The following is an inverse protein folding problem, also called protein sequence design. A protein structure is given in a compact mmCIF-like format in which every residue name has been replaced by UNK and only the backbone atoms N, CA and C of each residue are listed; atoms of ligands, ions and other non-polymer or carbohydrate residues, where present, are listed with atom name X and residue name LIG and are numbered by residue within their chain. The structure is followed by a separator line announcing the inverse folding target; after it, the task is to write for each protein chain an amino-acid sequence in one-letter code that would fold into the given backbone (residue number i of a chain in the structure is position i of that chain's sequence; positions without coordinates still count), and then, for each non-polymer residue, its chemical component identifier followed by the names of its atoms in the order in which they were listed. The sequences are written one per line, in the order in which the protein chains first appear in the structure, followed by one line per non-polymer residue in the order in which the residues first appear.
data_IF_706023612816
#
_entry.id   IF_706023612816
#
_cell.length_a   1.000
_cell.length_b   1.000
_cell.length_c   1.000
_cell.angle_alpha   90.00
_cell.angle_beta   90.00
_cell.angle_gamma   90.00
#
_symmetry.space_group_name_H-M   'P 1'
#
loop_
_entity.id
_entity.type
_entity.pdbx_description
1 polymer ?
#
# COMPACT_ATOMS: atom_id res chain seq x y z
N UNK A 1 2.72 -25.46 12.06
CA UNK A 1 2.47 -24.30 12.77
C UNK A 1 1.46 -23.90 13.65
N UNK A 2 1.17 -23.01 14.71
CA UNK A 2 0.07 -22.26 15.66
C UNK A 2 -0.34 -21.02 14.77
N UNK A 3 -1.61 -20.71 14.74
CA UNK A 3 -2.22 -19.26 14.32
C UNK A 3 -3.40 -19.37 15.55
N UNK A 4 -2.89 -18.33 15.84
CA UNK A 4 -3.92 -17.43 17.04
C UNK A 4 -4.30 -15.82 16.09
N UNK A 5 -5.85 -15.70 16.62
CA UNK A 5 -6.11 -14.66 16.02
C UNK A 5 -7.15 -14.15 17.98
N UNK A 6 -6.44 -12.76 18.51
CA UNK A 6 -6.73 -12.36 19.60
C UNK A 6 -7.21 -13.62 20.82
N UNK A 7 -6.32 -14.36 20.84
CA UNK A 7 -6.62 -15.37 21.54
C UNK A 7 -7.20 -16.47 21.36
N UNK A 8 -7.56 -16.52 20.17
CA UNK A 8 -8.44 -17.40 19.85
C UNK A 8 -7.75 -18.90 18.53
N UNK A 9 -7.12 -20.00 19.24
CA UNK A 9 -6.99 -20.61 18.37
C UNK A 9 -7.67 -21.18 16.54
N UNK A 10 -7.43 -21.19 16.07
CA UNK A 10 -7.83 -21.38 14.55
C UNK A 10 -8.53 -23.11 14.39
N UNK A 11 -7.70 -23.54 15.15
CA UNK A 11 -8.17 -24.98 15.04
C UNK A 11 -8.77 -24.96 16.08
N UNK A 12 -8.73 -24.75 17.28
CA UNK A 12 -9.66 -24.75 18.32
C UNK A 12 -10.96 -24.25 18.69
N UNK A 13 -10.67 -23.23 18.22
CA UNK A 13 -11.64 -22.26 18.36
C UNK A 13 -12.54 -20.99 17.08
N UNK A 14 -12.54 -22.06 16.31
CA UNK A 14 -12.48 -21.42 14.65
C UNK A 14 -13.58 -20.36 15.02
N UNK A 15 -14.59 -20.29 15.02
CA UNK A 15 -15.55 -19.20 15.37
C UNK A 15 -15.62 -18.22 16.20
N UNK A 16 -15.44 -17.88 17.05
CA UNK A 16 -14.84 -17.11 17.56
C UNK A 16 -13.42 -16.31 16.94
N UNK A 17 -12.54 -17.27 16.43
CA UNK A 17 -11.21 -16.22 15.50
C UNK A 17 -11.90 -15.72 14.51
N UNK A 18 -13.19 -16.15 13.74
CA UNK A 18 -13.53 -15.47 12.47
C UNK A 18 -14.62 -14.62 12.85
N UNK A 19 -15.40 -14.57 14.36
CA UNK A 19 -15.95 -13.27 14.23
C UNK A 19 -15.10 -11.72 14.52
N UNK A 20 -13.81 -11.94 15.34
CA UNK A 20 -13.34 -10.95 14.92
C UNK A 20 -12.23 -10.59 13.97
N UNK A 21 -12.64 -11.47 12.10
CA UNK A 21 -11.80 -10.91 10.78
C UNK A 21 -12.82 -10.86 10.24
N UNK A 22 -12.43 -9.82 9.47
CA UNK A 22 -13.13 -8.81 8.62
C UNK A 22 -11.80 -9.51 7.00
N UNK A 23 -12.93 -10.05 6.01
CA UNK A 23 -12.06 -10.53 5.13
C UNK A 23 -12.38 -9.94 4.09
N UNK A 24 -11.75 -9.27 2.93
CA UNK A 24 -11.69 -8.79 1.45
C UNK A 24 -10.77 -8.95 0.87
N UNK A 25 -11.27 -10.45 -0.50
CA UNK A 25 -10.34 -10.93 -1.56
C UNK A 25 -9.91 -10.27 -2.71
N UNK A 26 -9.26 -11.06 -3.09
CA UNK A 26 -9.14 -10.20 -4.60
C UNK A 26 -9.96 -10.47 -5.67
N UNK A 27 -10.54 -11.25 -5.22
CA UNK A 27 -12.02 -11.55 -6.57
C UNK A 27 -13.15 -10.59 -5.68
N UNK A 28 -13.88 -10.69 -6.60
CA UNK A 28 -15.59 -9.88 -6.38
C UNK A 28 -16.23 -11.23 -5.64
N UNK A 29 -16.59 -11.31 -4.40
CA UNK A 29 -17.52 -12.33 -3.95
C UNK A 29 -18.68 -11.57 -3.26
N UNK A 30 -19.49 -10.98 -4.18
CA UNK A 30 -20.82 -10.39 -4.24
C UNK A 30 -21.72 -11.08 -4.42
N UNK A 31 -23.16 -11.31 -3.93
CA UNK A 31 -24.59 -11.40 -4.07
C UNK A 31 -24.86 -9.76 -5.20
N UNK A 32 -24.82 -10.69 -6.50
CA UNK A 32 -24.75 -9.81 -7.65
C UNK A 32 -26.62 -9.64 -7.69
N UNK A 33 -27.68 -10.13 -7.16
CA UNK A 33 -28.88 -9.72 -7.69
C UNK A 33 -29.65 -8.87 -6.01
N UNK A 34 -28.76 -9.31 -4.89
CA UNK A 34 -29.40 -8.23 -3.77
C UNK A 34 -29.03 -6.90 -3.80
N UNK A 35 -30.19 -6.19 -3.10
CA UNK A 35 -29.49 -4.29 -2.78
C UNK A 35 -27.78 -4.45 -2.29
N UNK A 36 -27.46 -3.39 -1.95
CA UNK A 36 -26.06 -3.49 -1.85
C UNK A 36 -26.43 -2.90 0.10
N UNK A 37 -27.44 -2.62 0.30
CA UNK A 37 -28.20 -2.08 1.85
C UNK A 37 -28.27 -3.60 2.46
N UNK A 38 -28.99 -4.19 1.74
CA UNK A 38 -29.17 -5.50 2.21
C UNK A 38 -28.11 -6.52 2.07
N UNK A 39 -27.07 -6.62 1.85
CA UNK A 39 -25.72 -7.04 1.63
C UNK A 39 -25.08 -6.79 2.75
N UNK A 40 -24.95 -5.73 3.08
CA UNK A 40 -24.41 -5.39 4.54
C UNK A 40 -24.87 -5.79 5.68
N UNK A 41 -26.65 -5.58 5.61
CA UNK A 41 -27.46 -5.72 6.56
C UNK A 41 -27.59 -7.51 6.69
N UNK A 42 -27.39 -8.25 6.07
CA UNK A 42 -27.36 -9.56 5.69
C UNK A 42 -26.10 -9.90 6.40
N UNK A 43 -24.88 -9.38 6.28
CA UNK A 43 -23.59 -9.41 6.56
C UNK A 43 -23.50 -8.94 7.83
N UNK A 44 -24.20 -8.50 8.59
CA UNK A 44 -24.03 -7.81 10.05
C UNK A 44 -24.46 -9.60 10.33
N UNK A 45 -26.06 -9.45 10.03
CA UNK A 45 -26.63 -10.83 11.14
C UNK A 45 -26.18 -11.54 11.32
N UNK A 46 -25.24 -12.29 10.11
CA UNK A 46 -24.36 -13.53 10.08
C UNK A 46 -23.21 -13.28 11.37
N UNK A 47 -23.06 -12.35 11.64
CA UNK A 47 -21.80 -11.92 12.69
C UNK A 47 -22.62 -11.49 13.74
N UNK A 48 -24.06 -11.86 13.94
CA UNK A 48 -24.71 -11.87 15.49
C UNK A 48 -25.23 -10.59 15.92
N UNK A 49 -25.01 -9.62 14.88
CA UNK A 49 -25.17 -8.13 14.94
C UNK A 49 -27.22 -8.11 15.25
N UNK A 50 -27.52 -7.50 15.82
CA UNK A 50 -29.07 -7.54 16.03
C UNK A 50 -29.06 -6.48 14.97
N UNK A 51 -30.57 -6.78 14.52
CA UNK A 51 -31.16 -5.71 13.05
C UNK A 51 -30.94 -4.89 12.98
N UNK A 52 -31.40 -4.09 14.23
CA UNK A 52 -31.72 -2.33 14.73
C UNK A 52 -30.34 -2.06 14.56
N UNK A 53 -28.98 -2.53 15.19
CA UNK A 53 -27.96 -2.21 15.08
C UNK A 53 -27.28 -2.61 13.55
N UNK A 54 -27.39 -3.66 12.63
CA UNK A 54 -26.89 -3.83 11.72
C UNK A 54 -27.83 -2.84 10.62
N UNK A 55 -28.89 -2.31 10.90
CA UNK A 55 -29.24 -0.76 9.97
C UNK A 55 -28.33 0.56 10.11
N UNK A 56 -27.83 0.56 11.03
CA UNK A 56 -27.14 1.74 11.43
C UNK A 56 -25.78 1.48 10.82
N UNK A 57 -24.84 0.22 11.21
CA UNK A 57 -23.90 0.21 10.73
C UNK A 57 -23.63 0.19 9.21
N UNK A 58 -25.13 -0.19 8.70
CA UNK A 58 -24.80 -0.57 7.04
C UNK A 58 -25.73 0.44 6.02
N UNK A 59 -25.83 1.84 6.74
CA UNK A 59 -25.82 3.12 6.40
C UNK A 59 -24.51 4.16 6.54
N UNK A 60 -23.76 3.55 7.98
CA UNK A 60 -22.43 4.44 8.31
C UNK A 60 -21.65 3.66 7.36
N UNK A 61 -21.45 2.63 7.12
CA UNK A 61 -20.33 2.25 6.15
C UNK A 61 -20.95 2.73 4.36
N UNK A 62 -22.01 2.35 4.13
CA UNK A 62 -22.14 2.98 2.46
C UNK A 62 -21.83 4.56 3.01
N UNK A 63 -22.34 5.25 4.00
CA UNK A 63 -22.15 6.29 3.83
C UNK A 63 -20.63 7.16 3.52
N UNK A 64 -19.56 6.32 4.58
CA UNK A 64 -18.27 6.15 4.33
C UNK A 64 -17.81 5.77 3.45
N UNK A 65 -18.42 4.73 2.30
CA UNK A 65 -18.18 4.46 1.17
C UNK A 65 -18.79 5.01 -0.44
N UNK A 66 -19.30 6.24 0.18
CA UNK A 66 -20.06 7.05 -1.10
C UNK A 66 -20.60 6.04 -1.63
N UNK A 67 -21.65 5.22 -1.16
CA UNK A 67 -22.33 4.21 -1.63
C UNK A 67 -23.93 4.36 -1.57
N UNK A 68 -23.72 5.51 0.03
CA UNK A 68 -25.39 5.34 0.17
C UNK A 68 -26.85 5.55 -0.72
N UNK A 69 -26.40 6.82 -2.11
CA UNK A 69 -27.76 6.96 -2.78
C UNK A 69 -27.92 5.94 -3.83
N UNK A 70 -27.05 4.86 -3.54
CA UNK A 70 -27.66 2.91 -4.67
C UNK A 70 -27.37 2.55 -3.37
N UNK A 71 -27.90 2.28 -1.92
CA UNK A 71 -28.66 1.72 -1.21
C UNK A 71 -29.08 0.51 -1.88
N UNK A 72 -29.93 1.26 -2.49
CA UNK A 72 -31.58 -0.28 -3.51
C UNK A 72 -31.05 -0.68 -4.56
N UNK A 73 -30.08 -0.10 -5.40
CA UNK A 73 -29.22 -0.50 -6.53
C UNK A 73 -28.90 -2.10 -6.19
N UNK A 74 -28.69 -3.07 -7.23
CA UNK A 74 -28.28 -4.40 -7.09
C UNK A 74 -26.57 -4.60 -7.20
N UNK A 75 -25.98 -4.94 -6.38
CA UNK A 75 -24.64 -5.13 -6.95
C UNK A 75 -24.16 -5.36 -8.11
N UNK A 76 -24.56 -5.91 -8.74
CA UNK A 76 -24.21 -5.97 -10.20
C UNK A 76 -24.52 -4.51 -11.39
N UNK A 77 -25.29 -3.90 -10.83
CA UNK A 77 -25.26 -2.52 -11.71
C UNK A 77 -23.80 -1.37 -11.28
N UNK A 78 -23.01 -1.98 -10.07
CA UNK A 78 -21.88 -1.53 -9.46
C UNK A 78 -20.55 -1.56 -10.74
N UNK A 79 -20.33 -0.38 -10.69
CA UNK A 79 -18.97 -0.47 -11.44
C UNK A 79 -17.56 -1.41 -10.58
N UNK A 80 -16.67 -1.88 -11.14
CA UNK A 80 -15.55 -2.75 -10.34
C UNK A 80 -15.14 -1.91 -9.07
N UNK A 81 -14.59 -0.83 -9.05
CA UNK A 81 -14.55 0.13 -7.84
C UNK A 81 -15.52 0.25 -6.76
N UNK A 82 -16.83 0.49 -7.37
CA UNK A 82 -17.56 0.60 -6.41
C UNK A 82 -18.11 -1.12 -5.52
N UNK A 83 -18.01 -2.29 -6.57
CA UNK A 83 -17.96 -3.35 -6.22
C UNK A 83 -16.93 -3.69 -5.02
N UNK A 84 -16.01 -3.03 -5.20
CA UNK A 84 -14.53 -3.09 -4.35
C UNK A 84 -15.00 -2.35 -3.00
N UNK A 85 -15.38 -1.03 -2.75
CA UNK A 85 -15.48 -0.30 -1.69
C UNK A 85 -16.92 -1.22 -1.25
N UNK A 86 -17.82 -1.37 -1.79
CA UNK A 86 -19.02 -2.42 -1.05
C UNK A 86 -18.27 -3.59 -0.25
N UNK A 87 -16.98 -4.31 -0.88
CA UNK A 87 -16.82 -5.40 -0.49
C UNK A 87 -15.59 -5.09 1.18
N UNK A 88 -15.36 -4.29 0.94
CA UNK A 88 -14.82 -3.25 2.51
C UNK A 88 -16.14 -2.98 3.57
N UNK A 89 -16.96 -2.39 2.62
CA UNK A 89 -18.32 -2.06 3.48
C UNK A 89 -18.49 -2.97 4.27
N UNK A 90 -18.91 -4.31 3.33
CA UNK A 90 -19.10 -5.37 4.02
C UNK A 90 -18.21 -6.44 5.12
N UNK A 91 -17.10 -6.33 4.58
CA UNK A 91 -16.17 -6.78 6.08
C UNK A 91 -16.06 -5.92 7.38
N UNK A 92 -16.74 -5.02 7.25
CA UNK A 92 -16.46 -3.63 7.87
C UNK A 92 -17.59 -3.29 9.06
N UNK A 93 -18.71 -4.21 8.90
CA UNK A 93 -20.06 -4.16 8.99
C UNK A 93 -20.30 -5.05 10.20
N UNK A 94 -19.55 -5.83 10.30
CA UNK A 94 -19.33 -6.66 11.96
C UNK A 94 -18.66 -5.99 12.77
N UNK A 95 -17.41 -5.00 12.38
CA UNK A 95 -16.66 -4.52 13.88
C UNK A 95 -15.71 -4.86 13.90
N UNK A 96 -14.88 -5.29 13.05
CA UNK A 96 -14.01 -6.76 13.26
C UNK A 96 -12.64 -5.89 13.84
N UNK A 97 -11.85 -6.48 14.33
CA UNK A 97 -10.96 -6.40 15.49
C UNK A 97 -9.48 -6.55 14.33
N UNK A 98 -9.52 -7.43 13.60
CA UNK A 98 -9.02 -7.72 12.29
C UNK A 98 -9.26 -7.57 11.23
N UNK A 99 -8.70 -6.95 10.26
CA UNK A 99 -9.17 -7.08 8.82
C UNK A 99 -8.25 -7.07 7.96
N UNK A 100 -8.51 -7.90 7.04
CA UNK A 100 -7.37 -8.60 5.96
C UNK A 100 -8.12 -8.06 4.79
N UNK A 101 -6.86 -7.62 3.85
CA UNK A 101 -7.43 -7.13 2.73
C UNK A 101 -6.29 -7.39 1.57
N UNK A 102 -6.85 -8.20 0.63
CA UNK A 102 -6.21 -8.65 -0.48
C UNK A 102 -6.18 -7.87 -1.93
N UNK A 103 -4.92 -7.32 -2.05
CA UNK A 103 -4.93 -6.26 -2.77
C UNK A 103 -6.21 -5.12 -3.15
N UNK A 104 -6.23 -4.43 -1.73
CA UNK A 104 -8.01 -3.42 -2.18
C UNK A 104 -7.86 -2.70 -3.26
N UNK A 105 -6.56 -2.05 -3.93
CA UNK A 105 -6.49 -0.81 -4.56
C UNK A 105 -6.73 -1.19 -6.12
N UNK A 106 -6.79 -2.91 -6.60
CA UNK A 106 -5.94 -3.57 -7.44
C UNK A 106 -7.51 -2.94 -8.66
N UNK A 107 -7.37 -2.30 -10.03
CA UNK A 107 -8.55 -1.76 -10.59
C UNK A 107 -9.53 -0.66 -10.10
N UNK A 108 -9.14 -0.13 -9.36
CA UNK A 108 -9.24 0.91 -8.53
C UNK A 108 -8.66 2.54 -9.45
N UNK A 109 -9.57 3.29 -9.65
CA UNK A 109 -8.89 4.70 -10.02
C UNK A 109 -8.06 5.20 -9.39
N UNK A 110 -7.12 6.45 -9.48
CA UNK A 110 -6.23 7.14 -8.71
C UNK A 110 -7.22 7.85 -8.32
N UNK A 111 -8.47 8.73 -8.06
CA UNK A 111 -8.92 9.69 -6.98
C UNK A 111 -9.59 8.86 -6.11
N UNK A 112 -10.52 7.91 -6.19
CA UNK A 112 -10.91 6.46 -5.40
C UNK A 112 -10.34 5.53 -4.29
N UNK A 113 -8.69 5.61 -4.98
CA UNK A 113 -8.10 4.80 -4.54
C UNK A 113 -7.50 6.13 -2.92
N UNK A 114 -7.06 7.48 -3.06
CA UNK A 114 -6.81 8.06 -2.33
C UNK A 114 -7.67 8.11 -1.85
N UNK A 115 -9.28 8.19 -1.61
CA UNK A 115 -10.09 8.07 -0.83
C UNK A 115 -9.94 6.88 0.03
N UNK A 116 -9.76 5.98 -0.30
CA UNK A 116 -9.92 4.47 0.09
C UNK A 116 -9.00 4.19 1.05
N UNK A 117 -7.52 4.85 0.92
CA UNK A 117 -6.40 4.90 1.50
C UNK A 117 -6.72 6.29 2.81
N UNK A 118 -7.50 6.93 2.94
CA UNK A 118 -7.85 7.70 4.10
C UNK A 118 -8.30 6.95 5.23
N UNK A 119 -9.62 6.18 4.52
CA UNK A 119 -10.31 5.84 5.12
C UNK A 119 -10.05 4.65 6.03
N UNK A 120 -9.19 3.53 5.20
CA UNK A 120 -8.40 2.44 6.06
C UNK A 120 -7.03 3.38 7.07
N UNK A 121 -6.87 4.38 6.94
CA UNK A 121 -5.99 4.96 7.78
C UNK A 121 -6.88 5.06 9.11
N UNK A 122 -7.97 5.93 9.05
CA UNK A 122 -8.77 5.87 9.75
C UNK A 122 -9.59 4.73 10.74
N UNK A 123 -9.74 3.87 10.01
CA UNK A 123 -10.11 2.67 10.38
C UNK A 123 -8.78 1.82 11.26
N UNK A 124 -7.95 2.43 11.15
CA UNK A 124 -6.59 1.55 11.24
C UNK A 124 -6.40 2.71 12.96
N UNK A 125 -6.62 4.33 12.84
CA UNK A 125 -6.34 4.84 14.37
C UNK A 125 -7.48 4.98 15.21
N UNK A 126 -8.60 4.19 14.59
CA UNK A 126 -9.63 4.10 15.60
C UNK A 126 -9.40 2.31 16.16
N UNK A 127 -8.59 1.49 15.71
CA UNK A 127 -8.02 0.51 16.26
C UNK A 127 -8.26 -0.69 16.06
N UNK A 128 -8.57 -0.88 14.39
CA UNK A 128 -8.45 -1.98 14.10
C UNK A 128 -7.33 -2.18 13.68
N UNK A 129 -6.97 -3.39 13.59
CA UNK A 129 -5.74 -4.34 13.29
C UNK A 129 -6.15 -4.06 11.83
N UNK A 130 -4.87 -4.10 10.58
CA UNK A 130 -4.81 -4.19 8.91
C UNK A 130 -3.89 -5.01 8.68
N UNK A 131 -4.09 -6.30 8.02
CA UNK A 131 -3.26 -6.61 7.10
C UNK A 131 -3.69 -6.92 5.85
N UNK A 132 -2.79 -6.18 5.11
CA UNK A 132 -2.95 -5.72 3.88
C UNK A 132 -1.54 -6.83 3.00
N UNK A 133 -1.96 -7.20 1.57
CA UNK A 133 -1.70 -7.47 0.79
C UNK A 133 -1.51 -6.51 -0.37
N UNK A 134 -0.21 -6.37 -0.91
CA UNK A 134 0.04 -5.28 -2.48
C UNK A 134 1.27 -5.92 -2.92
N UNK A 135 1.15 -5.52 -4.20
CA UNK A 135 1.95 -5.34 -5.30
C UNK A 135 2.60 -3.69 -5.21
N UNK A 136 1.66 -3.05 -4.81
CA UNK A 136 2.00 -1.72 -5.11
C UNK A 136 2.74 -0.55 -3.93
N UNK A 137 4.00 -0.82 -4.40
CA UNK A 137 4.88 -0.51 -3.21
C UNK A 137 4.49 1.24 -2.37
N UNK A 138 4.02 1.73 -3.31
CA UNK A 138 3.65 3.45 -2.99
C UNK A 138 2.03 2.89 -2.06
N UNK A 139 1.61 2.06 -2.11
CA UNK A 139 0.46 1.61 -1.00
C UNK A 139 1.11 1.16 0.33
N UNK A 140 1.90 0.18 0.29
CA UNK A 140 2.77 -0.19 1.72
C UNK A 140 3.61 1.53 2.28
N UNK A 141 3.76 1.91 1.86
CA UNK A 141 4.58 3.14 2.29
C UNK A 141 3.69 4.37 2.75
N UNK A 142 2.37 4.08 2.21
CA UNK A 142 1.38 5.29 2.61
C UNK A 142 0.46 4.56 3.84
N UNK A 143 0.37 3.27 3.86
CA UNK A 143 -0.68 2.94 4.92
C UNK A 143 -0.07 1.99 5.78
N UNK A 144 1.07 1.56 5.73
CA UNK A 144 1.62 0.50 6.53
C UNK A 144 3.19 1.27 7.59
N UNK A 145 3.08 0.55 8.71
CA UNK A 145 3.55 0.94 9.76
C UNK A 145 4.86 -0.19 9.74
N UNK A 146 4.58 -1.68 9.61
CA UNK A 146 5.20 -2.29 9.86
C UNK A 146 4.84 -3.27 8.41
N UNK A 147 6.23 -3.47 7.37
CA UNK A 147 6.54 -4.25 6.24
C UNK A 147 7.52 -5.76 6.38
N UNK A 148 6.24 -6.71 6.17
CA UNK A 148 6.96 -7.67 5.52
C UNK A 148 6.92 -7.73 3.87
N UNK A 149 8.27 -8.50 3.40
CA UNK A 149 8.87 -8.92 2.12
C UNK A 149 8.99 -10.38 2.13
N UNK A 150 7.78 -11.05 0.98
CA UNK A 150 8.08 -12.33 1.10
C UNK A 150 8.50 -12.44 -0.52
N UNK A 151 9.64 -13.30 -0.72
CA UNK A 151 10.07 -13.98 -1.85
C UNK A 151 9.89 -15.27 -1.77
N UNK A 152 9.86 -16.16 -2.87
CA UNK A 152 9.23 -17.81 -2.82
C UNK A 152 9.02 -18.16 -1.35
N UNK A 153 7.70 -17.93 -1.35
CA UNK A 153 7.34 -18.06 0.07
C UNK A 153 7.83 -18.07 1.72
N UNK A 154 9.06 -17.37 1.71
CA UNK A 154 9.86 -16.78 2.82
C UNK A 154 9.52 -15.77 2.87
N UNK A 155 9.70 -15.15 4.37
CA UNK A 155 9.44 -13.93 4.53
C UNK A 155 11.54 -13.47 4.47
N UNK A 156 11.70 -12.45 3.77
CA UNK A 156 13.40 -12.12 3.83
C UNK A 156 13.40 -10.74 4.02
N UNK A 157 12.57 -10.08 4.32
CA UNK A 157 12.17 -9.19 4.97
C UNK A 157 10.87 -8.94 6.31
N UNK A 158 11.07 -7.68 7.45
CA UNK A 158 10.02 -8.15 8.19
C UNK A 158 10.52 -7.11 9.51
N UNK A 159 10.37 -5.88 9.07
CA UNK A 159 10.61 -4.63 10.06
C UNK A 159 9.69 -3.68 9.86
N UNK A 160 10.19 -2.75 10.87
CA UNK A 160 9.02 -0.99 10.69
C UNK A 160 9.47 -0.46 9.45
N UNK A 161 8.34 0.37 8.95
CA UNK A 161 8.51 0.77 7.29
C UNK A 161 9.86 1.89 7.49
N UNK A 162 9.93 2.69 8.79
CA UNK A 162 11.02 3.31 9.01
C UNK A 162 12.24 2.80 8.55
N UNK A 163 12.49 1.47 9.51
CA UNK A 163 13.64 0.88 9.33
C UNK A 163 13.90 0.11 7.66
N UNK A 164 13.17 0.28 7.19
CA UNK A 164 13.54 -0.55 5.99
C UNK A 164 13.50 0.47 5.01
N UNK A 165 13.25 1.86 4.99
CA UNK A 165 13.61 3.40 3.98
C UNK A 165 14.73 3.70 4.79
N UNK A 166 15.57 3.04 6.18
CA UNK A 166 16.93 3.62 6.54
C UNK A 166 17.98 2.57 5.64
N UNK A 167 17.50 1.51 5.45
CA UNK A 167 18.51 0.22 4.95
C UNK A 167 18.98 0.75 3.60
N UNK A 168 17.94 1.49 2.93
CA UNK A 168 18.36 2.40 1.37
C UNK A 168 19.64 3.47 1.91
N UNK A 169 20.77 2.75 1.32
CA UNK A 169 21.77 3.51 1.61
C UNK A 169 22.01 4.83 1.13
N UNK A 170 21.55 5.02 -0.21
CA UNK A 170 21.60 5.95 -0.94
C UNK A 170 20.05 6.91 -1.18
N UNK A 171 20.15 7.46 -1.24
CA UNK A 171 18.77 9.20 -1.77
C UNK A 171 19.11 9.12 -3.08
N UNK A 172 17.70 8.89 -4.07
CA UNK A 172 18.27 10.05 -5.48
C UNK A 172 17.65 11.04 -5.72
N UNK A 173 18.08 11.88 -6.31
CA UNK A 173 17.74 13.35 -6.40
C UNK A 173 17.91 13.69 -7.86
N UNK A 174 16.55 14.26 -8.58
CA UNK A 174 16.90 14.62 -9.88
C UNK A 174 16.82 16.08 -9.85
N UNK A 175 17.52 16.49 -10.66
CA UNK A 175 17.83 17.89 -10.75
C UNK A 175 17.23 18.00 -12.06
N UNK A 176 16.86 19.18 -12.33
CA UNK A 176 16.55 19.72 -14.04
C UNK A 176 17.67 21.56 -13.80
N UNK A 177 18.06 21.25 -15.16
CA UNK A 177 19.04 22.20 -15.18
C UNK A 177 18.52 23.27 -16.35
N UNK A 178 18.83 24.53 -16.68
CA UNK A 178 18.58 25.94 -16.88
C UNK A 178 19.51 25.53 -18.49
N UNK A 179 20.30 24.56 -18.67
CA UNK A 179 20.54 24.19 -19.88
C UNK A 179 21.02 22.69 -20.00
N UNK A 180 21.30 22.77 -21.83
CA UNK A 180 21.62 21.18 -22.07
C UNK A 180 23.03 20.89 -21.77
N UNK A 181 23.65 19.86 -21.39
CA UNK A 181 24.75 19.16 -21.10
C UNK A 181 24.58 18.21 -21.76
N UNK A 182 26.04 17.70 -22.38
CA UNK A 182 26.61 16.83 -23.02
C UNK A 182 27.66 15.68 -21.99
N UNK A 183 27.68 15.77 -20.89
CA UNK A 183 28.32 15.29 -19.83
C UNK A 183 28.28 16.06 -18.81
N UNK A 184 28.73 14.76 -17.42
CA UNK A 184 28.42 15.34 -16.33
C UNK A 184 30.21 15.88 -16.05
N UNK A 185 29.73 16.98 -15.23
CA UNK A 185 31.10 17.71 -14.33
C UNK A 185 31.34 16.56 -13.45
N UNK A 186 32.85 15.86 -13.56
CA UNK A 186 33.41 15.10 -12.44
C UNK A 186 32.83 15.74 -11.06
N UNK A 187 32.83 15.11 -9.75
CA UNK A 187 32.06 15.16 -8.42
C UNK A 187 33.14 13.87 -8.29
N UNK A 188 33.84 13.93 -6.88
CA UNK A 188 34.24 12.80 -6.09
C UNK A 188 33.49 12.80 -5.26
N UNK A 189 33.40 11.45 -5.09
CA UNK A 189 32.10 10.96 -4.27
C UNK A 189 30.91 10.50 -4.78
N UNK A 190 30.23 11.22 -5.48
CA UNK A 190 28.97 11.57 -6.08
C UNK A 190 28.88 10.88 -7.43
N UNK A 191 27.85 9.53 -7.74
CA UNK A 191 27.34 8.85 -8.82
C UNK A 191 26.33 9.95 -9.37
N UNK A 192 26.44 10.00 -10.93
CA UNK A 192 25.24 11.09 -11.47
C UNK A 192 25.09 10.36 -12.74
N UNK A 193 23.93 10.52 -13.07
CA UNK A 193 23.67 9.79 -14.67
C UNK A 193 22.56 10.92 -15.72
N UNK A 194 22.92 11.10 -16.38
CA UNK A 194 22.15 11.72 -16.96
C UNK A 194 20.89 10.70 -17.89
N UNK A 195 19.95 11.72 -16.79
CA UNK A 195 18.59 10.82 -17.84
C UNK A 195 18.00 11.72 -19.17
N UNK A 196 18.35 12.94 -19.22
CA UNK A 196 18.32 13.66 -20.89
C UNK A 196 19.21 14.85 -20.56
N UNK A 197 19.45 15.71 -21.46
CA UNK A 197 20.06 16.79 -21.49
C UNK A 197 20.14 17.80 -20.45
N UNK A 198 18.93 17.98 -19.54
CA UNK A 198 18.78 18.91 -18.97
C UNK A 198 18.11 18.49 -17.62
N UNK A 199 18.34 17.14 -17.72
CA UNK A 199 17.58 16.28 -16.41
C UNK A 199 19.09 15.16 -16.11
N UNK A 200 19.97 15.36 -14.45
CA UNK A 200 20.38 14.83 -14.11
C UNK A 200 20.01 13.99 -12.50
N UNK A 201 20.45 12.52 -12.51
CA UNK A 201 19.77 11.77 -11.29
C UNK A 201 20.95 12.19 -10.15
N UNK A 202 21.23 12.27 -9.26
CA UNK A 202 22.45 12.06 -8.41
C UNK A 202 22.46 11.44 -7.27
N UNK A 203 23.00 10.25 -6.85
CA UNK A 203 22.78 9.44 -5.78
C UNK A 203 23.88 10.13 -4.64
N UNK A 204 22.84 10.46 -3.77
CA UNK A 204 23.64 10.91 -2.21
C UNK A 204 23.43 9.54 -1.41
N UNK A 205 24.50 9.36 -0.65
CA UNK A 205 24.55 8.15 0.37
C UNK A 205 24.25 9.31 1.88
N UNK A 206 24.16 8.31 2.86
CA UNK A 206 23.54 8.91 4.11
C UNK A 206 24.70 10.46 4.79
N UNK A 207 26.08 9.94 4.51
CA UNK A 207 27.07 11.13 5.03
C UNK A 207 27.20 12.24 4.04
N UNK A 208 26.74 12.14 2.84
CA UNK A 208 26.61 13.24 1.91
C UNK A 208 25.68 14.52 1.70
N UNK A 209 26.57 15.56 1.38
CA UNK A 209 25.56 16.61 1.24
C UNK A 209 25.54 17.29 -0.32
N UNK A 210 24.46 17.54 -0.84
CA UNK A 210 24.00 18.06 -2.19
C UNK A 210 24.83 19.61 -2.49
N UNK A 211 25.41 19.85 -1.86
CA UNK A 211 26.52 21.30 -1.65
C UNK A 211 27.20 21.09 -2.09
N UNK A 212 28.27 20.16 -2.98
CA UNK A 212 29.29 20.18 -3.44
C UNK A 212 29.11 19.92 -4.57
N UNK A 213 27.71 19.69 -5.27
CA UNK A 213 27.38 19.29 -6.63
C UNK A 213 26.63 20.21 -7.05
N UNK A 214 26.12 21.34 -6.19
CA UNK A 214 25.44 22.64 -6.57
C UNK A 214 26.64 23.52 -7.06
N UNK A 215 27.82 23.72 -5.63
CA UNK A 215 28.89 24.76 -6.06
C UNK A 215 29.46 24.31 -7.67
N UNK A 216 29.92 22.42 -8.16
CA UNK A 216 30.23 22.44 -9.46
C UNK A 216 29.43 22.44 -10.70
N UNK A 217 28.30 22.24 -10.57
CA UNK A 217 27.22 23.36 -11.24
C UNK A 217 27.57 24.59 -11.54
N UNK A 218 27.40 25.17 -10.99
CA UNK A 218 27.84 26.95 -10.96
C UNK A 218 29.09 26.98 -11.27
N UNK A 219 30.04 26.04 -10.45
CA UNK A 219 31.30 27.00 -11.18
C UNK A 219 31.30 26.82 -13.00
N UNK A 220 30.12 25.73 -13.54
CA UNK A 220 30.90 25.56 -15.02
C UNK A 220 29.54 26.49 -15.65
N UNK A 221 28.46 27.52 -15.08
CA UNK A 221 27.61 27.94 -14.82
C UNK A 221 26.36 27.47 -15.23
N UNK A 222 26.16 26.13 -14.56
CA UNK A 222 25.42 25.26 -14.90
C UNK A 222 24.18 25.43 -14.10
N UNK A 223 23.19 26.33 -13.80
CA UNK A 223 22.08 26.67 -13.08
C UNK A 223 20.93 25.25 -12.77
N UNK A 224 20.81 25.55 -11.50
CA UNK A 224 19.54 24.34 -11.09
C UNK A 224 18.38 24.95 -11.15
N UNK A 225 17.26 24.85 -11.82
CA UNK A 225 16.17 25.38 -11.60
C UNK A 225 15.20 24.29 -11.01
N UNK A 226 15.38 23.15 -10.59
CA UNK A 226 14.44 22.60 -9.55
C UNK A 226 15.02 21.21 -9.27
N UNK A 227 15.02 20.76 -8.25
CA UNK A 227 14.97 19.54 -7.57
C UNK A 227 13.68 19.01 -6.75
N UNK A 228 14.05 17.44 -7.24
CA UNK A 228 12.66 16.67 -6.44
C UNK A 228 13.85 15.27 -5.91
N UNK A 229 12.98 14.21 -4.85
CA UNK A 229 13.63 13.11 -4.52
C UNK A 229 12.92 12.36 -5.88
N UNK A 230 14.01 10.92 -5.96
CA UNK A 230 12.87 9.81 -6.81
C UNK A 230 12.08 9.60 -5.86
N UNK A 231 11.38 8.97 -6.15
CA UNK A 231 9.80 8.56 -5.15
C UNK A 231 10.28 6.74 -4.83
N UNK A 232 11.10 6.06 -6.19
CA UNK A 232 11.20 4.40 -5.75
C UNK A 232 11.74 3.88 -5.06
N UNK A 233 12.16 4.45 -3.52
CA UNK A 233 12.87 3.67 -2.50
C UNK A 233 12.78 2.69 -2.28
N UNK A 234 11.36 1.76 -2.13
CA UNK A 234 11.16 0.81 -1.70
C UNK A 234 11.13 0.17 -2.85
N UNK A 235 11.29 0.49 -4.54
CA UNK A 235 11.53 -0.52 -5.78
C UNK A 235 12.08 -0.96 -5.91
N UNK A 236 13.28 0.17 -5.46
CA UNK A 236 14.78 -0.13 -5.26
C UNK A 236 15.17 -1.39 -4.07
N UNK A 237 14.82 -0.91 -3.13
CA UNK A 237 15.02 -2.32 -2.36
C UNK A 237 14.66 -3.41 -2.37
N UNK A 238 12.90 -3.66 -2.75
CA UNK A 238 12.95 -5.03 -3.23
C UNK A 238 13.29 -5.47 -4.61
N UNK A 239 13.60 -5.09 -5.91
CA UNK A 239 14.85 -5.39 -6.59
C UNK A 239 16.03 -6.21 -5.99
N UNK A 240 16.83 -5.26 -4.89
CA UNK A 240 18.44 -5.78 -4.42
C UNK A 240 17.93 -6.60 -2.87
N UNK A 241 16.68 -6.86 -2.51
CA UNK A 241 16.23 -8.10 -1.96
C UNK A 241 16.01 -9.49 -2.65
N UNK A 242 15.48 -9.42 -3.69
CA UNK A 242 15.28 -10.48 -4.60
C UNK A 242 15.67 -11.12 -5.49
N UNK A 243 17.03 -10.02 -5.93
CA UNK A 243 18.27 -9.94 -6.16
C UNK A 243 19.24 -10.94 -5.64
N UNK A 244 19.58 -10.69 -4.51
CA UNK A 244 19.97 -11.12 -3.73
C UNK A 244 20.34 -12.80 -3.39
N UNK A 245 18.89 -13.18 -3.22
CA UNK A 245 18.50 -14.31 -3.34
C UNK A 245 18.84 -15.39 -4.78
N UNK A 246 18.82 -14.75 -5.99
CA UNK A 246 19.00 -15.21 -7.00
C UNK A 246 20.11 -15.94 -7.69
N UNK A 247 21.28 -15.01 -6.57
CA UNK A 247 22.64 -15.38 -6.85
C UNK A 247 23.22 -16.90 -5.73
N UNK A 248 22.38 -17.25 -4.90
CA UNK A 248 22.53 -18.14 -3.69
C UNK A 248 21.76 -19.50 -4.71
N UNK A 249 22.27 -20.33 -5.79
CA UNK A 249 21.32 -21.00 -6.37
C UNK A 249 21.20 -21.67 -7.95
N UNK A 250 22.81 -21.45 -8.52
CA UNK A 250 22.95 -22.31 -9.49
C UNK A 250 23.68 -23.18 -9.05
N UNK A 251 23.21 -24.32 -8.62
CA UNK A 251 24.34 -25.48 -8.54
C UNK A 251 23.24 -26.71 -9.47
N UNK A 252 23.94 -26.56 -10.73
CA UNK A 252 23.46 -27.62 -11.46
C UNK A 252 24.15 -28.88 -10.93
N UNK A 253 23.26 -29.81 -10.39
CA UNK A 253 23.41 -31.41 -10.17
C UNK A 253 22.03 -32.36 -10.32
#
# INVERSE_FOLDING_TARGET
GRIEVFEHNIEENLNAAKSCIGVVPQEINLNLFDGIFNILVNQAGFYGVPRKESLKRAEHYLKQMELWDKRKEMARSLSGGMKRRLMIARALVSEPRLLLLDEPTAGVDIETRRAMWNFLREINRNGTTIILTTHYLEEAEQLCNQLAIINDGEIVENDSMNNILTKLKQEVFVLNLDQAIDAVPEIEDYFIEINNPKEIEIHVRQAQTLNPVFEKLASKGIGVLSMRNKTNRLEELFIELTRAESNIGVKIE
#
